data_IF_755056596380
#
_entry.id   IF_755056596380
#
_cell.length_a   1.000
_cell.length_b   1.000
_cell.length_c   1.000
_cell.angle_alpha   90.00
_cell.angle_beta   90.00
_cell.angle_gamma   90.00
#
_symmetry.space_group_name_H-M   'P 1'
#
loop_
_entity.id
_entity.type
_entity.pdbx_description
1 polymer ?
#
# COMPACT_ATOMS: atom_id res chain seq x y z
N UNK A 1 -38.91 -24.99 -29.90
CA UNK A 1 -38.27 -24.91 -28.27
C UNK A 1 -37.25 -25.79 -27.99
N UNK A 2 -36.47 -24.92 -27.90
CA UNK A 2 -34.54 -25.60 -26.42
C UNK A 2 -34.82 -27.47 -26.67
N UNK A 3 -33.26 -27.51 -26.92
CA UNK A 3 -32.34 -27.31 -26.04
C UNK A 3 -30.99 -27.46 -26.65
N UNK A 4 -30.27 -25.79 -26.74
CA UNK A 4 -28.92 -25.93 -26.88
C UNK A 4 -28.00 -26.66 -25.50
N UNK A 5 -27.91 -27.98 -25.32
CA UNK A 5 -27.06 -28.13 -24.50
C UNK A 5 -25.60 -27.50 -24.77
N UNK A 6 -25.35 -27.03 -23.62
CA UNK A 6 -24.03 -26.07 -23.33
C UNK A 6 -23.02 -27.31 -23.30
N UNK A 7 -22.45 -26.44 -24.05
CA UNK A 7 -21.20 -26.74 -24.78
C UNK A 7 -19.66 -26.88 -23.79
N UNK A 8 -19.51 -27.86 -22.85
CA UNK A 8 -19.23 -27.71 -21.53
C UNK A 8 -17.63 -28.71 -21.93
N UNK A 9 -17.53 -29.24 -23.09
CA UNK A 9 -16.22 -29.87 -23.59
C UNK A 9 -15.59 -28.77 -24.03
N UNK A 10 -16.13 -27.38 -24.01
CA UNK A 10 -15.79 -26.10 -25.25
C UNK A 10 -14.76 -25.67 -23.97
N UNK A 11 -15.40 -25.35 -23.03
CA UNK A 11 -14.97 -24.52 -21.49
C UNK A 11 -14.07 -25.55 -21.21
N UNK A 12 -14.25 -27.15 -20.82
CA UNK A 12 -12.76 -27.97 -20.51
C UNK A 12 -11.84 -27.78 -21.08
N UNK A 13 -11.93 -27.72 -22.69
CA UNK A 13 -10.43 -27.51 -23.43
C UNK A 13 -9.93 -26.34 -23.23
N UNK A 14 -11.37 -25.09 -23.17
CA UNK A 14 -10.23 -23.77 -22.79
C UNK A 14 -9.43 -23.94 -21.83
N UNK A 15 -10.08 -24.46 -20.48
CA UNK A 15 -9.72 -24.66 -18.87
C UNK A 15 -8.48 -25.39 -19.01
N UNK A 16 -8.17 -26.63 -19.79
CA UNK A 16 -7.16 -26.89 -20.03
C UNK A 16 -6.07 -26.78 -20.64
N UNK A 17 -6.53 -25.82 -22.08
CA UNK A 17 -5.37 -24.82 -22.86
C UNK A 17 -5.11 -23.39 -21.89
N UNK A 18 -5.56 -23.25 -20.86
CA UNK A 18 -5.23 -22.13 -20.02
C UNK A 18 -5.33 -22.74 -18.39
N UNK A 19 -4.60 -23.98 -18.39
CA UNK A 19 -4.29 -24.56 -16.70
C UNK A 19 -2.83 -25.09 -17.44
N UNK A 20 -1.84 -24.28 -17.28
CA UNK A 20 -0.45 -24.44 -17.12
C UNK A 20 -0.49 -24.36 -16.09
N UNK A 21 -0.56 -25.68 -15.32
CA UNK A 21 -0.14 -26.37 -13.99
C UNK A 21 0.80 -26.50 -13.55
N UNK A 22 1.65 -24.94 -13.53
CA UNK A 22 2.98 -24.79 -13.50
C UNK A 22 3.42 -23.16 -12.94
N UNK A 23 2.46 -22.17 -12.98
CA UNK A 23 2.37 -20.97 -12.62
C UNK A 23 1.83 -20.41 -11.20
N UNK A 24 3.14 -21.13 -10.20
CA UNK A 24 2.66 -20.60 -8.73
C UNK A 24 3.07 -19.01 -8.92
N UNK A 25 1.57 -18.62 -8.52
CA UNK A 25 1.23 -17.09 -8.40
C UNK A 25 2.30 -15.96 -10.01
N UNK A 26 0.87 -15.69 -11.03
CA UNK A 26 1.15 -14.59 -11.32
C UNK A 26 2.26 -13.58 -10.82
N UNK A 27 3.22 -13.48 -10.87
CA UNK A 27 4.34 -12.52 -9.30
C UNK A 27 3.90 -11.54 -9.85
N UNK A 28 3.73 -10.06 -9.06
CA UNK A 28 4.10 -8.81 -9.37
C UNK A 28 5.17 -8.35 -10.31
N UNK A 29 6.30 -9.47 -10.38
CA UNK A 29 7.30 -9.57 -11.37
C UNK A 29 6.59 -9.50 -13.30
N UNK A 30 5.53 -10.24 -12.78
CA UNK A 30 4.92 -10.02 -14.70
C UNK A 30 4.36 -9.38 -15.04
N UNK A 31 4.11 -8.82 -14.39
CA UNK A 31 2.83 -7.46 -14.50
C UNK A 31 3.00 -6.28 -14.76
N UNK A 32 4.23 -6.03 -14.37
CA UNK A 32 5.18 -4.49 -14.17
C UNK A 32 5.95 -4.45 -16.23
N UNK A 33 5.83 -5.34 -16.34
CA UNK A 33 6.21 -5.41 -17.76
C UNK A 33 5.58 -4.64 -18.86
N UNK A 34 4.51 -4.14 -18.73
CA UNK A 34 3.63 -3.20 -19.44
C UNK A 34 3.52 -1.71 -19.42
N UNK A 35 4.37 -0.99 -19.98
CA UNK A 35 4.61 0.28 -20.73
C UNK A 35 4.27 1.48 -19.73
N UNK A 36 5.45 2.55 -20.01
CA UNK A 36 5.43 3.56 -19.91
C UNK A 36 6.64 4.54 -20.24
N UNK A 37 6.42 5.75 -20.83
CA UNK A 37 7.20 6.06 -22.03
C UNK A 37 8.60 6.42 -21.29
N UNK A 38 9.55 6.48 -22.39
CA UNK A 38 10.74 6.80 -21.75
C UNK A 38 10.61 8.39 -21.61
N UNK A 39 11.82 8.73 -20.31
CA UNK A 39 12.94 9.79 -19.98
C UNK A 39 14.08 9.07 -19.30
N UNK A 40 15.06 9.63 -19.71
CA UNK A 40 16.41 8.83 -19.90
C UNK A 40 17.28 9.31 -19.02
N UNK A 41 16.95 9.46 -17.60
CA UNK A 41 18.13 9.54 -16.36
C UNK A 41 17.93 9.25 -15.45
N UNK A 42 16.91 8.53 -14.87
CA UNK A 42 17.11 8.20 -13.48
C UNK A 42 16.68 5.93 -13.81
N UNK A 43 17.75 5.60 -12.57
CA UNK A 43 18.04 4.34 -12.53
C UNK A 43 17.12 3.50 -12.28
N UNK A 44 15.98 4.12 -11.41
CA UNK A 44 14.96 3.21 -11.07
C UNK A 44 14.31 2.79 -12.26
N UNK A 45 13.84 3.76 -13.32
CA UNK A 45 12.95 3.65 -14.49
C UNK A 45 13.92 2.59 -15.45
N UNK A 46 14.97 2.03 -15.42
CA UNK A 46 15.87 1.35 -16.48
C UNK A 46 15.67 -0.33 -15.64
N UNK A 47 14.45 -0.74 -15.16
CA UNK A 47 14.17 -1.66 -15.13
C UNK A 47 14.00 -2.72 -16.60
N UNK A 48 14.57 -2.64 -17.28
CA UNK A 48 14.73 -3.97 -18.12
C UNK A 48 14.92 -5.20 -17.38
N UNK A 49 13.60 -6.48 -17.70
CA UNK A 49 14.05 -7.14 -16.79
C UNK A 49 13.83 -7.54 -15.73
N UNK A 50 13.11 -7.42 -15.02
CA UNK A 50 13.49 -8.04 -13.35
C UNK A 50 13.59 -8.11 -12.08
N UNK A 51 14.43 -6.48 -12.33
CA UNK A 51 15.09 -6.22 -11.24
C UNK A 51 14.36 -5.30 -10.58
N UNK A 52 13.63 -5.86 -9.49
CA UNK A 52 12.52 -4.94 -8.31
C UNK A 52 13.61 -4.51 -7.12
N UNK A 53 15.24 -3.92 -7.48
CA UNK A 53 15.84 -3.32 -6.07
C UNK A 53 15.42 -2.47 -5.55
N UNK A 54 14.55 -1.26 -5.94
CA UNK A 54 14.48 -0.10 -5.75
C UNK A 54 13.48 -0.16 -4.53
N UNK A 55 12.57 -0.68 -4.39
CA UNK A 55 11.39 -0.97 -3.48
C UNK A 55 12.00 -1.27 -2.32
N UNK A 56 12.92 -2.03 -2.29
CA UNK A 56 13.60 -2.93 -0.80
C UNK A 56 14.75 -1.54 -0.18
N UNK A 57 15.08 -0.63 -1.24
CA UNK A 57 16.05 0.32 -0.29
C UNK A 57 15.11 0.89 0.48
N UNK A 58 15.83 1.63 1.45
CA UNK A 58 15.82 3.10 2.03
C UNK A 58 15.90 4.40 1.47
N UNK A 59 15.31 5.16 1.45
CA UNK A 59 14.92 6.39 1.25
C UNK A 59 16.89 7.24 1.11
N UNK A 60 17.15 7.02 1.86
CA UNK A 60 18.89 7.35 2.51
C UNK A 60 19.72 7.04 1.23
N UNK A 61 19.86 5.69 1.54
CA UNK A 61 20.03 5.03 0.10
C UNK A 61 19.87 5.02 -1.36
N UNK A 62 18.83 5.45 -1.93
CA UNK A 62 17.93 6.28 -2.60
C UNK A 62 18.77 7.86 -3.34
N UNK A 63 18.76 8.45 -2.05
CA UNK A 63 19.33 9.44 -2.03
C UNK A 63 21.08 10.01 -2.05
N UNK A 64 21.33 8.18 -1.46
CA UNK A 64 22.66 8.81 -1.74
C UNK A 64 23.36 8.22 -3.86
N UNK A 65 22.24 7.11 -3.96
CA UNK A 65 22.54 6.78 -5.56
C UNK A 65 21.59 7.82 -6.40
N UNK A 66 21.53 8.98 -5.87
CA UNK A 66 20.93 10.33 -6.85
C UNK A 66 19.32 10.77 -7.32
N UNK A 67 18.84 9.64 -6.65
CA UNK A 67 16.98 9.77 -6.55
C UNK A 67 16.82 10.42 -6.55
N UNK A 68 16.14 11.53 -7.14
CA UNK A 68 15.30 12.82 -6.50
C UNK A 68 13.82 12.33 -5.92
N UNK A 69 13.43 13.34 -4.96
CA UNK A 69 12.32 12.88 -4.25
C UNK A 69 11.21 12.91 -4.93
N UNK A 70 11.20 13.57 -5.75
CA UNK A 70 10.15 13.33 -7.30
C UNK A 70 10.62 11.86 -8.09
N UNK A 71 10.97 11.47 -7.86
CA UNK A 71 11.20 10.32 -8.49
C UNK A 71 10.47 8.72 -7.43
N UNK A 72 11.10 9.58 -6.29
CA UNK A 72 10.18 8.34 -5.01
C UNK A 72 9.23 8.47 -5.05
N UNK A 73 8.26 9.80 -5.19
CA UNK A 73 6.79 10.25 -5.38
C UNK A 73 6.11 9.27 -6.40
N UNK A 74 7.36 9.34 -7.77
CA UNK A 74 6.30 8.91 -8.96
C UNK A 74 7.01 7.50 -9.54
N UNK A 75 7.25 6.87 -8.40
CA UNK A 75 7.51 5.33 -8.21
C UNK A 75 6.53 5.14 -7.01
N UNK A 76 6.13 5.54 -6.13
CA UNK A 76 5.22 4.83 -5.14
C UNK A 76 3.59 5.45 -6.08
N UNK A 77 3.47 6.04 -6.89
CA UNK A 77 2.52 5.82 -7.88
C UNK A 77 2.15 5.18 -8.41
N UNK A 78 3.46 4.43 -9.34
CA UNK A 78 3.59 3.09 -10.21
C UNK A 78 3.16 1.95 -9.17
N UNK A 79 3.83 1.55 -7.71
CA UNK A 79 3.43 0.71 -7.37
C UNK A 79 1.86 1.08 -6.28
N UNK A 80 1.20 1.97 -6.50
CA UNK A 80 -0.15 2.42 -5.94
C UNK A 80 -1.02 1.25 -6.43
N UNK A 81 -0.87 1.80 -8.39
CA UNK A 81 -1.89 1.12 -9.27
C UNK A 81 -1.32 -0.91 -9.54
N UNK A 82 0.00 -1.26 -9.16
CA UNK A 82 -0.11 -2.74 -8.84
C UNK A 82 -0.45 -3.22 -7.23
N UNK A 83 -0.84 -2.45 -6.02
CA UNK A 83 -0.82 -3.28 -5.10
C UNK A 83 -2.26 -3.03 -4.76
N UNK A 84 -3.02 -2.58 -5.75
CA UNK A 84 -5.16 -2.71 -5.88
C UNK A 84 -5.17 -4.57 -5.90
N UNK A 85 -4.23 -5.15 -6.16
CA UNK A 85 -4.45 -6.61 -6.22
C UNK A 85 -4.00 -6.97 -4.55
N UNK A 86 -4.57 -7.90 -4.23
CA UNK A 86 -4.72 -8.63 -3.15
C UNK A 86 -3.09 -9.39 -3.32
N UNK A 87 -3.30 -9.85 -4.33
CA UNK A 87 -1.97 -11.08 -4.66
C UNK A 87 -0.78 -10.24 -4.45
N UNK A 88 -0.95 -9.06 -5.51
CA UNK A 88 0.34 -8.17 -5.40
C UNK A 88 0.85 -7.63 -3.99
N UNK A 89 -0.46 -7.03 -3.25
CA UNK A 89 0.15 -6.59 -1.58
C UNK A 89 0.68 -7.80 -0.63
N UNK A 90 0.40 -9.18 -1.15
CA UNK A 90 1.18 -9.66 -0.60
C UNK A 90 2.38 -10.24 -1.01
N UNK A 91 2.71 -10.46 -2.44
CA UNK A 91 3.85 -10.02 -3.22
C UNK A 91 5.12 -9.08 -3.01
N UNK A 92 4.46 -7.93 -2.23
CA UNK A 92 4.71 -6.82 -2.15
C UNK A 92 5.39 -7.51 -0.62
N UNK A 93 5.25 -7.48 0.38
CA UNK A 93 5.79 -8.10 1.80
C UNK A 93 6.64 -9.07 1.41
N UNK A 94 6.39 -10.08 0.64
CA UNK A 94 7.94 -11.30 0.54
C UNK A 94 8.42 -10.60 -0.58
N UNK A 95 8.95 -9.78 -0.62
CA UNK A 95 10.13 -9.13 -1.69
C UNK A 95 10.34 -8.21 -1.11
N UNK A 96 10.42 -8.00 0.82
CA UNK A 96 10.58 -6.78 1.39
C UNK A 96 10.23 -5.27 1.31
N UNK A 97 9.63 -4.94 0.38
CA UNK A 97 8.87 -3.42 0.22
C UNK A 97 8.15 -3.01 1.18
N UNK A 98 7.58 -3.42 2.17
CA UNK A 98 6.56 -2.76 2.68
C UNK A 98 7.63 -2.52 4.12
N UNK A 99 8.87 -2.97 4.40
CA UNK A 99 9.55 -2.09 5.67
C UNK A 99 10.28 -0.85 4.74
N UNK A 100 10.64 -0.39 3.80
CA UNK A 100 10.96 0.51 2.88
C UNK A 100 9.80 1.83 3.40
N UNK A 101 8.38 1.26 2.99
CA UNK A 101 7.65 1.70 3.02
C UNK A 101 6.94 2.32 4.36
N UNK A 102 7.11 1.71 5.18
CA UNK A 102 7.03 2.09 6.57
C UNK A 102 7.89 3.12 7.13
N UNK A 103 8.95 3.04 6.46
CA UNK A 103 10.10 3.80 6.65
C UNK A 103 10.03 5.46 6.50
N UNK A 104 9.15 5.38 4.77
CA UNK A 104 8.89 6.47 4.55
C UNK A 104 7.91 7.59 5.38
N UNK A 105 7.28 6.81 6.08
CA UNK A 105 6.30 7.82 6.93
C UNK A 105 7.29 8.90 7.79
N UNK A 106 8.68 8.57 7.65
CA UNK A 106 9.76 9.51 8.50
C UNK A 106 10.37 9.94 7.92
N UNK A 107 10.28 10.55 6.41
CA UNK A 107 10.66 11.08 5.09
C UNK A 107 10.37 12.21 5.53
N UNK A 108 11.43 13.12 5.23
CA UNK A 108 11.77 14.71 5.27
C UNK A 108 10.58 15.26 4.50
N UNK A 109 10.04 14.87 3.19
CA UNK A 109 9.47 15.08 2.22
C UNK A 109 7.95 15.24 2.67
N UNK A 110 6.74 15.64 2.83
CA UNK A 110 5.61 15.88 3.01
C UNK A 110 4.82 14.90 2.27
N UNK A 111 5.20 15.31 1.09
CA UNK A 111 4.42 14.24 -0.30
C UNK A 111 4.68 12.58 -0.33
N UNK A 112 6.08 12.58 0.08
CA UNK A 112 6.34 10.83 -0.08
C UNK A 112 5.70 10.52 1.38
N UNK A 113 5.56 10.85 2.23
CA UNK A 113 5.06 10.51 3.70
C UNK A 113 3.38 10.05 3.35
N UNK A 114 3.14 11.08 2.55
CA UNK A 114 1.62 11.13 2.18
C UNK A 114 1.07 9.96 1.34
N UNK A 115 2.18 9.51 0.37
CA UNK A 115 2.01 9.05 -1.07
C UNK A 115 2.27 7.06 -0.08
N UNK A 116 3.49 7.65 0.81
CA UNK A 116 3.44 6.05 0.97
C UNK A 116 2.62 5.96 1.98
N UNK A 117 2.15 6.45 2.98
CA UNK A 117 0.64 6.42 3.79
C UNK A 117 -0.37 5.95 2.58
N UNK A 118 -0.93 6.60 1.99
CA UNK A 118 -1.87 5.72 0.57
C UNK A 118 -1.28 4.61 0.31
N UNK A 119 -0.51 4.06 -0.27
CA UNK A 119 0.14 2.58 -0.22
C UNK A 119 0.07 1.47 0.30
N UNK A 120 0.44 2.18 2.15
CA UNK A 120 -0.28 1.31 2.82
C UNK A 120 -1.62 1.22 2.91
N UNK A 121 -2.31 1.96 2.99
CA UNK A 121 -4.02 2.14 3.23
C UNK A 121 -4.34 1.19 2.25
N UNK A 122 -3.74 1.16 0.63
CA UNK A 122 -4.51 0.01 -0.09
C UNK A 122 -4.03 -1.11 -0.01
N UNK A 123 -2.58 -1.92 0.44
CA UNK A 123 -2.23 -2.63 0.89
C UNK A 123 -2.87 -3.91 1.66
N UNK A 124 -2.91 -2.63 3.11
CA UNK A 124 -3.74 -3.25 4.32
C UNK A 124 -5.43 -3.52 4.17
N UNK A 125 -6.05 -2.60 3.02
CA UNK A 125 -7.55 -3.02 2.71
C UNK A 125 -8.10 -4.06 2.20
N UNK A 126 -8.80 -4.67 2.96
CA UNK A 126 -9.48 -6.13 2.99
C UNK A 126 -8.40 -7.33 2.93
N UNK A 127 -7.07 -6.43 3.55
CA UNK A 127 -6.06 -7.67 3.47
C UNK A 127 -5.88 -8.08 5.09
N UNK A 128 -6.41 -9.28 5.67
CA UNK A 128 -5.50 -9.58 6.95
C UNK A 128 -4.03 -9.67 6.71
N UNK A 129 -3.86 -10.30 6.18
CA UNK A 129 -2.07 -10.81 6.14
C UNK A 129 -1.17 -9.61 6.06
N UNK A 130 -1.58 -8.70 5.28
CA UNK A 130 -0.49 -7.27 5.38
C UNK A 130 -1.22 -6.20 6.37
N UNK A 131 -2.23 -7.18 7.23
CA UNK A 131 -2.58 -6.25 8.55
C UNK A 131 -1.98 -6.46 9.87
N UNK A 132 -1.54 -7.87 9.86
CA UNK A 132 -0.84 -8.44 10.60
C UNK A 132 0.50 -7.68 10.39
N UNK A 133 1.06 -7.99 9.23
CA UNK A 133 2.44 -7.83 9.23
C UNK A 133 2.85 -6.24 9.57
N UNK A 134 1.89 -5.32 9.21
CA UNK A 134 1.90 -3.57 9.14
C UNK A 134 2.12 -3.82 10.89
N UNK A 135 1.23 -4.30 11.61
CA UNK A 135 0.83 -4.28 13.12
C UNK A 135 2.61 -5.24 14.11
N UNK A 136 2.87 -6.10 13.20
CA UNK A 136 4.32 -6.88 13.60
C UNK A 136 5.44 -5.66 13.70
N UNK A 137 5.48 -4.69 12.51
CA UNK A 137 6.65 -3.82 11.91
C UNK A 137 6.06 -2.75 12.82
N UNK A 138 5.61 -2.85 13.88
CA UNK A 138 5.13 -1.53 14.73
C UNK A 138 4.87 -0.20 13.97
N UNK A 139 4.05 -0.63 12.65
CA UNK A 139 3.72 0.55 11.88
C UNK A 139 2.35 1.38 12.78
N UNK A 140 2.03 0.90 13.77
CA UNK A 140 0.79 2.16 14.66
C UNK A 140 1.26 3.27 14.83
N UNK A 141 2.36 3.07 15.71
CA UNK A 141 2.89 4.38 16.43
C UNK A 141 3.55 5.48 15.02
N UNK A 142 3.99 5.39 14.12
CA UNK A 142 4.49 6.70 13.13
C UNK A 142 3.52 7.01 13.05
N UNK A 143 2.34 6.26 12.03
CA UNK A 143 1.01 6.71 11.52
C UNK A 143 0.37 7.48 12.88
N UNK A 144 0.29 7.32 14.16
CA UNK A 144 -0.13 8.23 15.05
C UNK A 144 0.39 9.59 15.47
N UNK A 145 1.98 8.95 15.06
CA UNK A 145 2.69 10.59 15.18
C UNK A 145 2.32 11.28 14.39
N UNK A 146 1.87 10.64 12.73
CA UNK A 146 2.25 11.84 11.25
C UNK A 146 0.91 12.46 11.66
N UNK A 147 -0.41 11.32 12.40
CA UNK A 147 -1.82 12.16 12.02
C UNK A 147 -1.47 13.25 13.14
N UNK A 148 -1.01 13.16 14.34
CA UNK A 148 -1.23 14.22 15.35
C UNK A 148 -0.18 15.26 15.35
N UNK A 149 1.41 15.31 14.83
CA UNK A 149 1.92 16.77 15.07
C UNK A 149 2.96 16.40 13.08
N UNK A 150 2.32 16.20 12.59
CA UNK A 150 2.82 16.41 11.14
C UNK A 150 1.63 17.99 10.41
N UNK A 151 2.87 18.74 10.03
CA UNK A 151 2.17 19.78 9.71
C UNK A 151 1.12 20.27 8.62
N UNK A 152 1.68 18.82 7.84
CA UNK A 152 0.75 18.91 6.39
C UNK A 152 -0.52 17.81 6.65
N UNK A 153 -1.82 18.75 6.14
CA UNK A 153 -2.94 18.41 6.57
C UNK A 153 -3.35 16.86 5.57
N UNK A 154 -2.75 17.25 4.33
CA UNK A 154 -2.98 15.42 3.84
C UNK A 154 -2.13 14.31 4.35
N UNK A 155 -0.71 14.18 4.77
CA UNK A 155 0.05 13.40 5.18
C UNK A 155 -0.96 13.03 6.65
N UNK A 156 -2.09 14.13 7.17
CA UNK A 156 -2.35 13.86 8.72
C UNK A 156 -3.99 12.59 8.35
N UNK A 157 -4.41 13.08 6.89
CA UNK A 157 -6.08 12.64 6.59
C UNK A 157 -5.26 11.56 5.81
N UNK A 158 -4.18 11.09 5.05
CA UNK A 158 -3.77 9.76 4.66
C UNK A 158 -3.58 8.99 5.53
N UNK A 159 -2.77 8.96 6.65
CA UNK A 159 -2.32 8.55 8.21
C UNK A 159 -4.39 7.83 8.98
N UNK A 160 -4.87 8.56 9.10
CA UNK A 160 -5.58 8.62 9.51
C UNK A 160 -7.02 7.70 8.54
N UNK A 161 -6.47 7.52 7.18
CA UNK A 161 -7.13 6.71 6.25
C UNK A 161 -6.38 5.30 6.49
N UNK A 162 -5.22 4.98 6.69
CA UNK A 162 -4.69 3.88 7.15
C UNK A 162 -4.89 3.00 8.19
N UNK A 163 -4.88 4.30 9.94
CA UNK A 163 -5.41 3.73 10.83
C UNK A 163 -6.77 2.88 10.52
N UNK A 164 -7.90 3.77 10.05
CA UNK A 164 -8.87 3.52 9.94
C UNK A 164 -8.77 2.16 9.26
N UNK A 165 -8.28 1.94 8.39
CA UNK A 165 -7.67 0.68 7.64
C UNK A 165 -7.95 -0.76 8.27
N UNK A 166 -6.30 -0.46 9.27
CA UNK A 166 -5.61 -1.35 10.12
C UNK A 166 -6.26 -1.82 11.27
N UNK A 167 -7.81 -0.77 11.87
CA UNK A 167 -8.51 -1.24 13.20
C UNK A 167 -9.75 -1.79 12.24
N UNK A 168 -10.51 -1.43 11.19
CA UNK A 168 -11.63 -2.10 10.87
C UNK A 168 -11.78 -3.54 10.32
N UNK A 169 -12.58 -4.24 10.98
CA UNK A 169 -12.67 -5.55 11.09
C UNK A 169 -10.91 -6.54 11.59
N UNK A 170 -10.71 -6.07 13.02
CA UNK A 170 -9.12 -6.47 12.84
C UNK A 170 -9.22 -6.40 14.48
N UNK A 171 -9.33 -7.56 14.97
CA UNK A 171 -9.33 -7.19 16.83
C UNK A 171 -7.61 -6.55 17.35
N UNK A 172 -6.52 -7.37 16.69
CA UNK A 172 -4.98 -7.11 16.97
C UNK A 172 -4.79 -5.61 16.57
N UNK A 173 -5.54 -4.61 15.62
CA UNK A 173 -5.40 -3.30 15.61
C UNK A 173 -5.98 -2.70 16.03
N UNK A 174 -7.05 -2.67 17.03
CA UNK A 174 -7.96 -2.05 17.60
C UNK A 174 -7.06 -2.45 19.04
N UNK A 175 -6.28 -3.43 19.63
CA UNK A 175 -5.37 -3.62 20.50
C UNK A 175 -4.22 -3.17 20.62
N UNK A 176 -3.75 -2.80 19.53
CA UNK A 176 -2.27 -2.36 18.93
C UNK A 176 -2.54 -0.50 19.25
N UNK A 177 -3.71 -0.37 18.75
CA UNK A 177 -4.29 1.56 18.75
C UNK A 177 -4.48 1.86 19.80
N UNK A 178 -5.53 0.86 20.88
CA UNK A 178 -5.53 1.33 22.23
C UNK A 178 -3.98 1.72 23.17
N UNK A 179 -2.78 0.29 23.07
CA UNK A 179 -1.57 0.48 23.71
C UNK A 179 -1.10 1.74 23.40
N UNK A 180 -1.30 2.16 21.66
CA UNK A 180 -0.90 3.35 21.63
C UNK A 180 -1.15 4.93 21.65
N UNK A 181 -2.47 4.91 22.74
CA UNK A 181 -3.20 5.95 23.13
C UNK A 181 -3.77 6.27 22.09
N UNK A 182 -4.60 5.71 20.68
CA UNK A 182 -4.73 6.14 19.98
C UNK A 182 -6.16 6.79 19.89
N UNK A 183 -6.68 6.62 20.88
CA UNK A 183 -8.29 7.06 21.39
C UNK A 183 -7.99 8.49 21.58
N UNK A 184 -6.86 9.12 22.91
CA UNK A 184 -6.60 10.76 23.11
C UNK A 184 -5.98 10.84 21.91
N UNK A 185 -5.33 10.33 21.04
CA UNK A 185 -4.61 11.62 19.81
C UNK A 185 -5.97 11.89 18.98
N UNK A 186 -6.76 10.87 18.72
CA UNK A 186 -7.59 11.26 17.63
C UNK A 186 -8.97 12.39 18.43
N UNK A 187 -8.93 11.94 19.66
CA UNK A 187 -9.84 13.09 20.95
C UNK A 187 -9.10 14.29 20.72
N UNK A 188 -7.78 14.30 20.98
CA UNK A 188 -7.07 15.86 20.81
C UNK A 188 -7.03 16.42 20.14
N UNK A 189 -6.96 15.69 18.24
CA UNK A 189 -7.03 16.19 17.10
C UNK A 189 -8.20 16.77 16.74
N UNK A 190 -9.03 15.98 17.43
CA UNK A 190 -10.72 16.71 16.78
C UNK A 190 -10.63 17.88 17.61
N UNK A 191 -10.17 18.17 19.05
CA UNK A 191 -10.70 19.22 19.92
C UNK A 191 -9.64 20.68 19.43
N UNK A 192 -8.66 20.48 18.39
CA UNK A 192 -7.86 21.46 17.43
C UNK A 192 -8.00 21.82 15.89
N UNK A 193 -9.20 20.72 15.72
CA UNK A 193 -9.47 20.89 14.03
C UNK A 193 -11.05 21.19 13.88
N UNK A 194 -11.81 22.46 13.55
CA UNK A 194 -12.47 23.03 13.23
C UNK A 194 -13.51 21.76 11.76
N UNK A 195 -14.35 21.38 12.20
CA UNK A 195 -15.71 21.17 10.94
C UNK A 195 -15.44 20.26 10.14
N UNK A 196 -13.93 20.14 9.31
CA UNK A 196 -14.01 18.99 7.87
C UNK A 196 -13.98 18.17 8.00
N UNK A 197 -13.86 17.64 9.29
CA UNK A 197 -13.47 16.11 10.02
C UNK A 197 -14.59 15.07 10.03
N UNK A 198 -15.91 15.77 10.22
CA UNK A 198 -17.40 15.77 10.52
C UNK A 198 -17.67 14.73 9.49
N UNK A 199 -17.29 14.72 7.80
CA UNK A 199 -17.67 13.73 7.04
C UNK A 199 -17.21 12.84 7.01
N UNK A 200 -16.06 12.28 7.61
CA UNK A 200 -15.88 10.94 7.60
C UNK A 200 -16.18 10.05 8.67
N UNK A 201 -17.20 10.78 9.83
CA UNK A 201 -17.55 9.90 10.46
C UNK A 201 -18.54 8.61 10.07
N UNK A 202 -18.97 9.12 8.79
CA UNK A 202 -20.39 7.73 8.37
C UNK A 202 -18.93 6.47 8.41
N UNK A 203 -18.01 6.11 8.12
CA UNK A 203 -17.12 5.31 7.19
C UNK A 203 -16.86 4.12 8.82
N UNK A 204 -17.02 4.73 9.98
CA UNK A 204 -16.09 3.64 10.91
C UNK A 204 -17.08 3.42 11.62
N UNK A 205 -18.10 3.19 11.16
CA UNK A 205 -19.70 2.69 11.87
C UNK A 205 -20.22 1.50 11.30
N UNK A 206 -20.06 1.03 10.14
CA UNK A 206 -20.72 -0.47 9.04
C UNK A 206 -19.46 -1.36 9.25
#
# INVERSE_FOLDING_TARGET
MAREGHNWEGWLQWSLSHADGTNSSRNLSEKMVYRGGASANNRCYKANEGDYTCYEDPEQVLESQGVTPQDVEDMLDELQEHVESIDNANDLHSIGGLAPLLDYHRSSHPNIRAKAADVVSTVVQNNPRSKQLVLEANGMEPLLTNYTSDPNITVRTEALGVISSLIRHNKPGIDAFWLAKGYAALRDALGFESVRFQRHRCYIRA
#
